data_IF_877894365022
#
_entry.id   IF_877894365022
#
_cell.length_a   1.000
_cell.length_b   1.000
_cell.length_c   1.000
_cell.angle_alpha   90.00
_cell.angle_beta   90.00
_cell.angle_gamma   90.00
#
_symmetry.space_group_name_H-M   'P 1'
#
loop_
_entity.id
_entity.type
_entity.pdbx_description
1 polymer ?
#
# COMPACT_ATOMS: atom_id res chain seq x y z
N UNK A 1 7.93 -25.93 -27.90
CA UNK A 1 7.75 -25.03 -26.80
C UNK A 1 9.53 -25.12 -26.38
N UNK A 2 10.07 -23.76 -26.40
CA UNK A 2 11.24 -23.65 -26.54
C UNK A 2 10.89 -23.34 -24.78
N UNK A 3 12.00 -24.28 -24.09
CA UNK A 3 12.17 -24.71 -22.29
C UNK A 3 13.30 -24.47 -22.18
N UNK A 4 13.46 -23.12 -21.41
CA UNK A 4 14.55 -22.54 -21.13
C UNK A 4 15.16 -23.66 -19.57
N UNK A 5 16.58 -23.81 -19.35
CA UNK A 5 17.23 -24.38 -18.36
C UNK A 5 18.23 -23.44 -17.88
N UNK A 6 18.39 -23.28 -16.41
CA UNK A 6 19.56 -22.69 -15.97
C UNK A 6 20.88 -23.47 -15.73
N UNK A 7 21.88 -23.07 -16.24
CA UNK A 7 23.11 -23.81 -16.07
C UNK A 7 23.85 -23.89 -15.14
N UNK A 8 25.13 -24.79 -15.21
CA UNK A 8 25.60 -24.84 -13.86
C UNK A 8 26.37 -23.67 -13.06
N UNK A 9 26.83 -22.49 -13.57
CA UNK A 9 27.18 -21.31 -13.04
C UNK A 9 25.33 -20.05 -12.85
N UNK A 10 24.67 -20.56 -13.31
CA UNK A 10 23.44 -19.63 -12.63
C UNK A 10 22.53 -20.56 -12.21
N UNK A 11 22.63 -22.41 -11.65
CA UNK A 11 22.50 -22.96 -10.13
C UNK A 11 23.30 -22.57 -9.20
N UNK A 12 24.42 -22.10 -9.29
CA UNK A 12 25.69 -21.89 -8.11
C UNK A 12 25.54 -21.04 -7.35
N UNK A 13 24.83 -19.73 -8.61
CA UNK A 13 24.46 -18.36 -8.47
C UNK A 13 23.02 -18.42 -7.72
N UNK A 14 22.47 -18.67 -7.92
CA UNK A 14 20.82 -19.24 -7.37
C UNK A 14 21.09 -19.80 -6.12
N UNK A 15 22.22 -20.57 -5.51
CA UNK A 15 22.14 -21.40 -4.17
C UNK A 15 22.96 -20.02 -3.53
N UNK A 16 23.70 -19.58 -3.93
CA UNK A 16 24.30 -18.31 -2.97
C UNK A 16 23.27 -17.42 -2.66
N UNK A 17 22.86 -16.59 -3.37
CA UNK A 17 21.58 -15.94 -3.28
C UNK A 17 20.62 -16.23 -1.86
N UNK A 18 20.08 -17.47 -2.29
CA UNK A 18 19.43 -18.49 -1.20
C UNK A 18 19.88 -18.58 -0.01
N UNK A 19 21.44 -18.27 0.13
CA UNK A 19 22.24 -18.13 1.05
C UNK A 19 22.22 -17.12 1.88
N UNK A 20 21.54 -15.82 0.89
CA UNK A 20 21.45 -14.86 1.83
C UNK A 20 20.18 -14.12 2.20
N UNK A 21 19.27 -14.78 1.17
CA UNK A 21 18.02 -14.69 0.79
C UNK A 21 17.13 -15.78 1.13
N UNK A 22 16.25 -16.00 2.05
CA UNK A 22 14.80 -17.08 1.69
C UNK A 22 13.32 -16.37 0.88
N UNK A 23 13.67 -14.94 0.94
CA UNK A 23 12.58 -14.24 -0.54
C UNK A 23 12.28 -15.19 -1.07
N UNK A 24 11.15 -15.62 -1.56
CA UNK A 24 10.41 -16.06 -2.52
C UNK A 24 9.17 -15.60 -2.69
N UNK A 25 9.42 -15.08 -4.56
CA UNK A 25 8.98 -14.38 -5.31
C UNK A 25 9.09 -13.27 -6.39
N UNK A 26 8.45 -12.40 -6.51
CA UNK A 26 8.99 -11.75 -8.08
C UNK A 26 10.36 -11.01 -7.24
N UNK A 27 11.45 -10.04 -8.58
CA UNK A 27 12.49 -9.41 -8.05
C UNK A 27 12.01 -8.17 -7.13
N UNK A 28 12.58 -8.55 -6.41
CA UNK A 28 12.35 -6.80 -5.31
C UNK A 28 12.35 -5.17 -6.11
N UNK A 29 11.84 -4.65 -5.86
CA UNK A 29 11.99 -3.49 -6.62
C UNK A 29 12.85 -2.93 -6.06
N UNK A 30 13.94 -2.02 -6.89
CA UNK A 30 15.00 -1.30 -6.47
C UNK A 30 14.13 0.06 -5.38
N UNK A 31 14.81 0.66 -4.00
CA UNK A 31 14.35 1.76 -3.42
C UNK A 31 14.19 3.07 -4.20
N UNK A 32 15.09 3.21 -5.23
CA UNK A 32 15.02 4.32 -6.12
C UNK A 32 13.44 4.44 -6.81
N UNK A 33 13.33 3.64 -7.61
CA UNK A 33 12.21 3.35 -8.09
C UNK A 33 11.14 3.05 -7.61
N UNK A 34 11.30 2.58 -6.49
CA UNK A 34 9.92 2.44 -5.57
C UNK A 34 9.34 4.40 -5.17
N UNK A 35 10.50 4.83 -4.50
CA UNK A 35 10.39 6.31 -4.07
C UNK A 35 9.56 7.08 -5.06
N UNK A 36 9.89 6.89 -6.67
CA UNK A 36 8.84 7.11 -8.16
C UNK A 36 7.70 6.85 -7.82
N UNK A 37 7.55 5.31 -7.28
CA UNK A 37 6.07 5.56 -7.35
C UNK A 37 5.19 5.76 -6.60
N UNK A 38 5.92 5.85 -5.31
CA UNK A 38 5.19 6.55 -3.94
C UNK A 38 4.79 7.75 -4.49
N UNK A 39 5.90 8.58 -4.92
CA UNK A 39 5.43 10.14 -5.71
C UNK A 39 3.95 10.07 -6.34
N UNK A 40 4.18 9.06 -7.45
CA UNK A 40 3.20 9.11 -8.36
C UNK A 40 1.51 9.04 -7.65
N UNK A 41 1.65 8.28 -6.89
CA UNK A 41 0.56 7.63 -5.82
C UNK A 41 0.19 8.59 -4.90
N UNK A 42 1.07 9.82 -4.73
CA UNK A 42 0.78 10.39 -3.12
C UNK A 42 -0.62 10.82 -3.25
N UNK A 43 -1.18 10.80 -1.91
CA UNK A 43 -2.43 11.71 -1.90
C UNK A 43 -2.39 13.20 -2.24
N UNK A 44 -1.37 14.15 -2.18
CA UNK A 44 -1.08 14.82 -2.73
C UNK A 44 -1.72 15.06 -4.21
N UNK A 45 -1.46 14.28 -4.89
CA UNK A 45 -2.15 14.67 -5.92
C UNK A 45 -3.57 14.30 -6.06
N UNK A 46 -4.05 13.75 -5.42
CA UNK A 46 -5.51 13.32 -5.10
C UNK A 46 -6.64 14.55 -4.71
N UNK A 47 -7.02 15.21 -5.75
CA UNK A 47 -8.58 16.28 -5.52
C UNK A 47 -10.07 15.60 -4.59
N UNK A 48 -10.14 15.38 -3.96
CA UNK A 48 -11.43 14.77 -3.57
C UNK A 48 -12.72 16.38 -3.52
N UNK A 49 -13.39 16.24 -4.40
CA UNK A 49 -14.53 16.92 -4.62
C UNK A 49 -15.73 16.40 -3.09
N UNK A 50 -16.06 17.28 -3.16
CA UNK A 50 -17.59 18.02 -1.89
C UNK A 50 -18.55 16.34 -2.64
N UNK A 51 -18.82 16.90 -3.36
CA UNK A 51 -19.78 15.14 -4.05
C UNK A 51 -19.38 14.14 -3.53
N UNK A 52 -17.79 13.31 -3.61
CA UNK A 52 -17.29 11.88 -3.01
C UNK A 52 -17.29 12.12 -1.81
N UNK A 53 -17.09 13.33 -0.99
CA UNK A 53 -17.81 13.17 0.00
C UNK A 53 -18.39 12.88 0.96
N UNK A 54 -19.56 13.81 0.26
CA UNK A 54 -21.14 13.98 0.90
C UNK A 54 -21.67 12.05 0.49
N UNK A 55 -20.88 11.33 -1.08
CA UNK A 55 -21.36 10.18 -1.44
C UNK A 55 -20.93 8.83 -0.15
N UNK A 56 -19.41 9.48 0.01
CA UNK A 56 -18.59 8.43 1.41
C UNK A 56 -19.35 8.95 2.40
N UNK A 57 -19.71 9.68 3.07
CA UNK A 57 -20.30 9.91 4.47
C UNK A 57 -22.05 10.06 4.61
N UNK A 58 -22.76 9.85 3.13
CA UNK A 58 -23.94 10.00 3.04
C UNK A 58 -24.75 9.10 4.12
N UNK A 59 -24.13 8.12 5.41
CA UNK A 59 -24.45 7.50 6.31
C UNK A 59 -24.70 8.48 7.54
N UNK A 60 -23.99 9.32 7.35
CA UNK A 60 -23.96 10.28 8.81
C UNK A 60 -24.51 11.62 8.71
N UNK A 61 -24.86 11.65 9.68
CA UNK A 61 -25.63 13.54 9.75
C UNK A 61 -24.20 13.86 9.69
N UNK A 62 -24.15 15.00 9.26
CA UNK A 62 -22.84 16.00 9.41
C UNK A 62 -23.74 17.81 8.67
N UNK A 63 -23.09 18.69 9.80
CA UNK A 63 -22.99 19.88 9.03
C UNK A 63 -22.58 19.90 7.63
N UNK A 64 -23.38 20.85 7.26
CA UNK A 64 -22.84 21.53 5.68
C UNK A 64 -21.39 21.91 5.73
N UNK A 65 -21.45 23.08 6.82
CA UNK A 65 -20.02 23.73 7.38
C UNK A 65 -18.88 22.83 7.69
N UNK A 66 -18.79 21.97 8.23
CA UNK A 66 -17.77 20.79 8.27
C UNK A 66 -17.63 20.38 6.96
N UNK A 67 -18.10 19.84 6.39
CA UNK A 67 -18.54 19.23 4.59
C UNK A 67 -17.05 20.35 3.84
N UNK A 68 -17.49 21.27 3.94
CA UNK A 68 -17.25 22.66 3.75
C UNK A 68 -15.58 22.75 4.03
N UNK A 69 -15.20 22.78 4.91
CA UNK A 69 -13.72 22.71 5.87
C UNK A 69 -12.63 21.09 5.04
N UNK A 70 -13.98 20.05 4.92
CA UNK A 70 -12.81 19.16 4.89
C UNK A 70 -12.53 18.72 3.89
N UNK A 71 -13.48 19.87 2.83
CA UNK A 71 -13.06 19.22 1.01
C UNK A 71 -11.56 19.45 1.11
N UNK A 72 -11.30 21.10 1.25
CA UNK A 72 -10.22 21.70 1.48
C UNK A 72 -8.58 20.83 2.11
N UNK A 73 -8.89 20.52 3.20
CA UNK A 73 -8.22 20.10 4.68
C UNK A 73 -7.72 18.53 3.76
N UNK A 74 -8.47 17.97 3.23
CA UNK A 74 -8.09 16.60 2.34
C UNK A 74 -7.20 16.71 1.65
N UNK A 75 -7.65 17.50 0.51
CA UNK A 75 -7.10 17.97 -0.88
C UNK A 75 -5.70 18.22 -0.30
N UNK A 76 -5.22 19.21 0.61
CA UNK A 76 -4.49 19.78 0.68
C UNK A 76 -3.14 18.62 1.04
N UNK A 77 -3.81 17.76 1.32
CA UNK A 77 -2.86 16.12 1.40
C UNK A 77 -2.02 16.72 2.59
N UNK A 78 -1.96 17.48 3.77
CA UNK A 78 -1.63 17.41 4.96
C UNK A 78 -1.95 16.68 6.08
N UNK A 79 -1.82 16.55 7.14
CA UNK A 79 -1.61 16.08 8.13
C UNK A 79 -3.43 17.39 8.73
N UNK A 80 -4.08 16.44 9.63
CA UNK A 80 -5.68 16.74 9.76
C UNK A 80 -5.57 16.50 11.20
N UNK A 81 -5.67 17.61 12.13
CA UNK A 81 -5.90 17.35 13.91
C UNK A 81 -7.77 17.63 13.58
N UNK A 82 -8.57 16.24 14.16
CA UNK A 82 -9.69 16.10 14.87
C UNK A 82 -9.92 16.35 16.14
N UNK A 83 -10.94 17.31 16.79
CA UNK A 83 -10.50 17.44 18.34
C UNK A 83 -12.00 17.29 18.83
N UNK A 84 -12.69 16.73 19.74
CA UNK A 84 -13.59 17.30 20.63
C UNK A 84 -14.27 15.73 21.61
N UNK A 85 -15.46 16.18 22.13
CA UNK A 85 -15.99 15.23 22.85
C UNK A 85 -15.97 13.87 22.73
N UNK A 86 -15.66 12.41 23.00
CA UNK A 86 -15.91 11.08 22.64
C UNK A 86 -17.43 11.41 22.21
N UNK A 87 -17.88 10.07 21.27
CA UNK A 87 -19.04 9.80 20.86
C UNK A 87 -19.51 10.73 19.34
N UNK A 88 -18.65 11.52 19.04
CA UNK A 88 -19.25 12.96 18.33
C UNK A 88 -18.51 12.02 16.53
N UNK A 89 -18.52 11.03 16.26
CA UNK A 89 -18.70 10.54 15.08
C UNK A 89 -16.91 10.86 14.36
N UNK A 90 -15.98 11.16 15.08
CA UNK A 90 -14.60 11.43 14.78
C UNK A 90 -13.78 10.84 13.65
N UNK A 91 -14.41 9.23 14.29
CA UNK A 91 -13.43 7.54 13.62
C UNK A 91 -14.80 8.17 12.35
N UNK A 92 -15.74 8.06 12.05
CA UNK A 92 -16.75 7.64 11.21
C UNK A 92 -16.18 8.85 9.88
N UNK A 93 -15.70 10.31 10.52
CA UNK A 93 -15.32 11.31 9.64
C UNK A 93 -13.83 10.61 9.11
N UNK A 94 -13.31 9.89 9.83
CA UNK A 94 -11.88 9.32 9.31
C UNK A 94 -11.92 8.43 8.29
N UNK A 95 -13.30 7.64 8.61
CA UNK A 95 -13.14 6.33 7.65
C UNK A 95 -13.95 6.66 6.33
N UNK A 96 -14.56 7.75 6.58
CA UNK A 96 -15.54 8.38 5.59
C UNK A 96 -14.38 9.48 4.74
N UNK A 97 -13.49 9.93 4.66
CA UNK A 97 -12.24 10.75 4.33
C UNK A 97 -11.78 9.71 3.74
N UNK A 98 -11.58 8.44 4.09
CA UNK A 98 -10.63 7.05 3.53
C UNK A 98 -11.45 6.14 2.43
N UNK A 99 -12.74 6.15 2.37
CA UNK A 99 -13.90 6.18 1.55
C UNK A 99 -14.21 6.81 0.26
N UNK A 100 -13.99 8.31 0.71
CA UNK A 100 -13.69 9.15 -0.44
C UNK A 100 -12.74 9.30 -1.19
N UNK A 101 -11.45 8.86 -0.55
CA UNK A 101 -10.31 8.58 -1.60
C UNK A 101 -10.19 7.90 -2.74
N UNK A 102 -10.77 6.88 -2.23
CA UNK A 102 -11.50 5.24 -3.05
C UNK A 102 -10.36 4.99 -4.41
N UNK A 103 -9.21 5.19 -4.65
CA UNK A 103 -7.89 5.44 -5.22
C UNK A 103 -7.56 4.03 -4.79
N UNK A 104 -6.89 3.72 -5.91
CA UNK A 104 -6.45 2.36 -6.22
C UNK A 104 -4.61 2.34 -6.07
N UNK A 105 -3.95 2.02 -5.65
CA UNK A 105 -2.27 1.78 -5.33
C UNK A 105 -2.02 0.67 -5.51
N UNK A 106 -0.42 0.86 -6.32
CA UNK A 106 0.15 -0.41 -6.21
C UNK A 106 1.18 -0.63 -5.54
N UNK A 107 1.10 -1.48 -4.69
CA UNK A 107 2.03 -1.95 -3.50
C UNK A 107 2.90 -2.66 -3.98
N UNK A 108 4.64 -3.03 -3.96
CA UNK A 108 5.39 -3.83 -4.20
C UNK A 108 5.90 -5.00 -3.34
N UNK A 109 5.73 -6.37 -3.52
CA UNK A 109 5.57 -7.43 -2.89
C UNK A 109 6.95 -7.21 -2.12
N UNK A 110 8.08 -6.74 -2.54
CA UNK A 110 9.27 -6.23 -1.80
C UNK A 110 9.90 -5.25 -2.33
N UNK A 111 10.88 -4.65 -1.77
CA UNK A 111 11.64 -3.55 -2.06
C UNK A 111 13.17 -4.04 -1.65
N UNK A 112 14.03 -4.16 -2.46
CA UNK A 112 15.75 -3.94 -2.63
C UNK A 112 16.40 -2.41 -1.70
N UNK A 113 16.92 -2.82 -0.45
CA UNK A 113 18.45 -1.54 -0.01
C UNK A 113 19.57 -2.19 0.26
N UNK A 114 20.07 -1.43 -0.15
CA UNK A 114 21.87 -2.32 0.28
C UNK A 114 21.90 -3.71 0.30
N UNK A 115 21.21 -4.57 -0.72
CA UNK A 115 22.09 -5.50 -0.68
C UNK A 115 20.49 -6.54 0.42
N UNK A 116 19.51 -5.45 0.74
CA UNK A 116 18.63 -6.47 1.90
C UNK A 116 17.31 -6.12 0.93
N UNK A 117 16.60 -7.52 1.70
CA UNK A 117 15.05 -7.53 0.84
C UNK A 117 14.37 -7.10 1.98
N UNK A 118 13.26 -5.99 1.64
CA UNK A 118 12.30 -5.48 3.06
C UNK A 118 11.04 -6.28 2.19
N UNK A 119 10.06 -6.87 2.68
CA UNK A 119 8.90 -7.38 2.38
C UNK A 119 7.70 -5.97 2.50
N UNK A 120 7.13 -5.87 2.05
CA UNK A 120 6.19 -4.46 1.98
C UNK A 120 4.66 -4.86 1.51
N UNK A 121 4.38 -5.49 0.56
CA UNK A 121 2.76 -6.03 0.54
C UNK A 121 2.99 -7.24 2.04
N UNK A 122 1.18 -7.09 2.48
CA UNK A 122 1.19 -7.32 3.51
C UNK A 122 -0.51 -7.81 3.46
N UNK A 123 -1.25 -9.10 3.25
CA UNK A 123 -2.69 -9.08 2.95
C UNK A 123 -3.36 -9.05 3.87
N UNK A 124 -2.78 -8.52 5.12
CA UNK A 124 -3.41 -8.13 6.49
C UNK A 124 -4.25 -6.89 6.57
N UNK A 125 -2.57 -5.45 5.56
CA UNK A 125 -2.90 -4.22 6.12
C UNK A 125 -3.82 -4.08 3.98
N UNK A 126 -3.26 -4.73 3.32
CA UNK A 126 -3.33 -4.52 1.85
C UNK A 126 -4.06 -5.28 1.20
N UNK A 127 -5.75 -4.84 1.06
CA UNK A 127 -6.77 -5.44 0.68
C UNK A 127 -6.64 -5.27 -1.29
N UNK A 128 -6.60 -6.34 -1.60
CA UNK A 128 -5.92 -6.13 -3.10
C UNK A 128 -7.55 -5.93 -3.92
N UNK A 129 -7.58 -4.58 -4.78
CA UNK A 129 -8.66 -4.34 -5.53
C UNK A 129 -8.88 -5.25 -6.68
N UNK A 130 -10.36 -5.27 -6.59
CA UNK A 130 -10.76 -6.01 -7.94
C UNK A 130 -9.86 -5.70 -9.27
N UNK A 131 -9.14 -6.48 -10.14
CA UNK A 131 -8.77 -6.20 -11.73
C UNK A 131 -9.99 -6.17 -12.77
N UNK A 132 -9.96 -5.24 -13.22
CA UNK A 132 -11.03 -5.15 -14.42
C UNK A 132 -10.51 -5.78 -15.20
N UNK A 133 -11.04 -7.24 -14.89
CA UNK A 133 -10.77 -8.81 -15.66
C UNK A 133 -11.58 -8.41 -16.84
N UNK A 134 -11.58 -7.45 -17.74
CA UNK A 134 -12.17 -7.46 -18.91
C UNK A 134 -13.00 -8.37 -20.04
N UNK A 135 -11.78 -9.41 -19.57
CA UNK A 135 -12.36 -10.85 -20.85
C UNK A 135 -12.83 -12.26 -20.02
N UNK A 136 -13.91 -12.15 -19.24
CA UNK A 136 -14.06 -13.98 -18.91
C UNK A 136 -13.40 -15.37 -19.64
N UNK A 137 -13.21 -15.19 -21.05
CA UNK A 137 -12.74 -16.41 -22.09
C UNK A 137 -11.26 -16.03 -22.29
N UNK A 138 -10.77 -15.05 -22.02
CA UNK A 138 -8.78 -14.99 -21.99
C UNK A 138 -8.44 -16.18 -20.96
N UNK A 139 -7.89 -17.14 -21.93
CA UNK A 139 -6.81 -18.39 -21.69
C UNK A 139 -6.03 -18.04 -20.40
N UNK A 140 -5.72 -16.59 -20.33
CA UNK A 140 -4.41 -16.11 -20.05
C UNK A 140 -4.59 -14.56 -18.99
N UNK A 141 -5.02 -14.70 -17.98
CA UNK A 141 -4.73 -13.45 -17.36
C UNK A 141 -3.57 -12.61 -17.50
N UNK A 142 -3.72 -11.30 -18.61
CA UNK A 142 -2.56 -10.18 -18.69
C UNK A 142 -2.89 -9.62 -17.90
N UNK A 143 -2.08 -9.12 -16.83
CA UNK A 143 -1.93 -8.16 -15.91
C UNK A 143 -1.42 -7.03 -17.07
N UNK A 144 -1.71 -5.37 -16.64
CA UNK A 144 -1.31 -4.44 -17.31
C UNK A 144 -0.81 -3.63 -16.35
N UNK A 145 0.24 -4.53 -15.33
CA UNK A 145 1.16 -3.33 -14.84
C UNK A 145 2.06 -4.34 -14.76
N UNK A 146 3.11 -3.89 -13.96
CA UNK A 146 4.73 -5.05 -13.72
C UNK A 146 4.26 -5.49 -12.06
N UNK A 147 4.82 -7.28 -12.48
CA UNK A 147 4.01 -8.09 -11.33
C UNK A 147 4.72 -8.26 -10.17
N UNK A 148 5.65 -7.07 -10.40
CA UNK A 148 6.34 -7.13 -8.87
C UNK A 148 5.09 -5.99 -8.15
N UNK A 149 4.83 -5.42 -8.20
CA UNK A 149 3.90 -4.63 -8.04
C UNK A 149 2.41 -5.86 -7.28
N UNK A 150 1.50 -5.41 -6.60
CA UNK A 150 -0.23 -5.24 -6.43
C UNK A 150 -0.39 -4.65 -6.32
N UNK A 151 -2.00 -4.37 -7.51
CA UNK A 151 -3.00 -3.42 -7.43
C UNK A 151 -3.69 -3.47 -5.61
N UNK A 152 -3.91 -2.78 -5.05
CA UNK A 152 -4.70 -2.62 -3.63
C UNK A 152 -5.57 -1.32 -3.81
N UNK A 153 -6.76 -1.67 -2.89
CA UNK A 153 -7.36 -0.24 -2.21
C UNK A 153 -6.21 0.03 -1.39
N UNK A 154 -6.42 2.03 -1.44
CA UNK A 154 -5.42 2.44 -0.83
C UNK A 154 -5.67 1.86 0.77
N UNK A 155 -4.29 1.73 1.38
CA UNK A 155 -4.10 1.35 2.57
C UNK A 155 -4.48 2.46 3.78
N UNK A 156 -5.11 1.56 4.59
CA UNK A 156 -5.35 2.78 5.66
C UNK A 156 -5.06 1.90 7.21
N UNK A 157 -4.01 2.81 8.51
CA UNK A 157 -3.49 2.42 8.96
C UNK A 157 -3.87 3.33 10.03
N UNK A 158 -4.59 2.40 11.06
CA UNK A 158 -5.32 3.00 12.42
C UNK A 158 -4.16 2.05 13.34
N UNK A 159 -3.78 3.48 14.44
CA UNK A 159 -3.05 3.10 15.79
C UNK A 159 -3.20 4.13 16.80
N UNK A 160 -3.39 3.06 18.02
CA UNK A 160 -3.78 3.47 19.26
C UNK A 160 -2.65 4.30 20.09
N UNK A 161 -3.00 3.76 21.46
CA UNK A 161 -1.46 4.39 22.18
C UNK A 161 -0.97 3.17 22.46
N UNK A 162 -1.00 1.93 21.62
CA UNK A 162 -0.32 1.34 21.59
C UNK A 162 1.26 1.62 20.87
N UNK A 163 1.05 2.13 19.93
CA UNK A 163 2.27 2.69 19.00
C UNK A 163 3.24 3.56 19.68
N UNK A 164 4.32 2.59 19.27
CA UNK A 164 5.56 2.61 19.89
C UNK A 164 6.86 3.15 19.14
N UNK A 165 7.83 3.83 19.06
CA UNK A 165 9.23 3.88 18.48
C UNK A 165 9.59 2.49 17.64
N UNK A 166 9.85 1.37 18.75
CA UNK A 166 9.87 0.17 18.03
C UNK A 166 9.28 -0.60 16.62
N UNK A 167 7.75 0.02 17.14
CA UNK A 167 6.63 -0.65 15.78
C UNK A 167 7.10 0.21 14.31
N UNK A 168 7.88 1.41 14.72
CA UNK A 168 8.06 1.95 13.28
C UNK A 168 9.51 1.93 12.71
N UNK A 169 9.99 0.77 12.88
CA UNK A 169 11.31 -0.25 12.82
C UNK A 169 11.33 -1.18 12.12
N UNK A 170 12.05 -1.40 10.90
CA UNK A 170 12.39 -2.43 10.16
C UNK A 170 11.73 -3.69 11.25
N UNK A 171 11.48 -4.72 10.91
CA UNK A 171 11.41 -6.29 11.86
C UNK A 171 12.40 -7.14 11.08
N UNK A 172 13.21 -7.39 11.27
CA UNK A 172 14.13 -8.63 10.76
C UNK A 172 13.43 -10.13 10.57
N UNK A 173 13.33 -10.56 10.36
CA UNK A 173 12.95 -12.19 9.75
C UNK A 173 14.27 -13.43 9.71
N UNK A 174 14.48 -13.82 10.95
CA UNK A 174 15.90 -14.80 11.28
C UNK A 174 15.93 -15.76 9.97
N UNK A 175 14.35 -16.44 9.74
CA UNK A 175 13.91 -17.51 9.02
C UNK A 175 14.20 -17.28 7.45
N UNK A 176 13.01 -16.21 7.34
CA UNK A 176 13.65 -16.04 5.92
C UNK A 176 14.47 -14.59 5.43
N UNK A 177 15.22 -14.40 6.59
CA UNK A 177 16.85 -13.64 6.40
C UNK A 177 16.30 -12.09 5.19
N UNK A 178 15.07 -11.88 5.61
CA UNK A 178 14.48 -10.92 5.00
C UNK A 178 13.88 -9.65 6.42
N UNK A 179 13.58 -8.39 6.21
CA UNK A 179 13.20 -7.71 6.90
C UNK A 179 11.72 -7.12 6.40
N UNK A 180 10.81 -7.22 7.35
CA UNK A 180 9.26 -6.69 7.42
C UNK A 180 9.34 -5.29 7.62
N UNK A 181 8.78 -4.84 6.16
CA UNK A 181 8.34 -3.21 6.63
C UNK A 181 7.33 -2.88 7.52
N UNK A 182 7.16 -1.83 8.24
CA UNK A 182 6.84 -0.86 9.36
C UNK A 182 5.48 -0.60 8.99
N UNK A 183 4.49 0.27 9.49
CA UNK A 183 3.14 0.29 9.27
C UNK A 183 3.07 1.15 8.49
N UNK A 184 4.33 2.47 8.30
CA UNK A 184 3.42 3.70 8.17
C UNK A 184 4.47 3.33 6.70
N UNK A 185 5.00 2.16 6.06
CA UNK A 185 6.14 1.62 5.20
C UNK A 185 4.72 1.23 4.24
N UNK A 186 3.91 0.31 5.02
CA UNK A 186 2.84 -0.15 4.30
C UNK A 186 1.35 0.39 3.99
N UNK A 187 1.48 1.74 4.72
CA UNK A 187 0.39 2.64 4.36
C UNK A 187 0.51 3.47 3.29
#
# INVERSE_FOLDING_TARGET
>A
EMGYQLTDAGKARALDALAQSEYFGPMPVPLDVYREQVKRQSIRNIQVSRSQLVGAMGHLVLPDSLLDHLGPAVSAGRSILMYGPPGNGKSSISNGIRDAMGDKVYVPRAIEYAGQVITVYDPIVHSKAEEDTQDPTALRRVTRYDTRYVCCERPTVITGGELSLDMLDLVYNPTARTYQAPLQLKS
#
